data_IF_907990605252
#
_entry.id   IF_907990605252
#
_cell.length_a   1.000
_cell.length_b   1.000
_cell.length_c   1.000
_cell.angle_alpha   90.00
_cell.angle_beta   90.00
_cell.angle_gamma   90.00
#
_symmetry.space_group_name_H-M   'P 1'
#
loop_
_entity.id
_entity.type
_entity.pdbx_description
1 polymer ?
#
# COMPACT_ATOMS: atom_id res chain seq x y z
N UNK A 1 -66.37 28.53 -3.23
CA UNK A 1 -64.75 29.21 -3.42
C UNK A 1 -63.72 29.07 -2.51
N UNK A 2 -63.35 27.64 -2.66
CA UNK A 2 -62.20 26.87 -1.47
C UNK A 2 -60.72 26.77 -2.82
N UNK A 3 -59.61 27.71 -2.44
CA UNK A 3 -58.53 27.04 -3.15
C UNK A 3 -57.56 26.01 -2.25
N UNK A 4 -57.24 25.19 -3.07
CA UNK A 4 -56.10 23.84 -2.10
C UNK A 4 -55.00 24.28 -2.54
N UNK A 5 -54.04 24.68 -1.82
CA UNK A 5 -52.80 24.95 -2.69
C UNK A 5 -51.78 23.36 -2.00
N UNK A 6 -51.70 23.02 -2.89
CA UNK A 6 -51.02 21.52 -3.20
C UNK A 6 -49.31 22.04 -2.87
N UNK A 7 -48.99 20.96 -1.76
CA UNK A 7 -47.22 22.18 -0.96
C UNK A 7 -46.82 20.52 -1.62
N UNK A 8 -45.74 21.06 -2.37
CA UNK A 8 -45.13 19.76 -3.46
C UNK A 8 -43.44 20.00 -2.41
N UNK A 9 -43.73 18.70 -1.61
CA UNK A 9 -42.24 17.98 -0.74
C UNK A 9 -41.59 17.63 -1.41
N UNK A 10 -40.26 18.44 -2.00
CA UNK A 10 -38.96 17.87 -3.10
C UNK A 10 -38.35 16.79 -1.61
N UNK A 11 -38.22 16.04 -1.95
CA UNK A 11 -37.41 14.73 -0.91
C UNK A 11 -36.54 15.22 -1.95
N UNK A 12 -35.49 15.79 -1.32
CA UNK A 12 -33.85 15.25 -2.25
C UNK A 12 -33.19 14.40 -1.44
N UNK A 13 -33.15 12.98 -1.82
CA UNK A 13 -32.39 12.05 -1.94
C UNK A 13 -30.86 12.09 -1.72
N UNK A 14 -30.29 12.47 -0.68
CA UNK A 14 -29.11 12.57 -0.20
C UNK A 14 -28.54 10.89 -0.55
N UNK A 15 -28.25 11.13 -1.67
CA UNK A 15 -27.47 9.41 -1.70
C UNK A 15 -25.61 9.87 -1.35
N UNK A 16 -25.54 9.47 0.05
CA UNK A 16 -24.30 9.33 0.34
C UNK A 16 -23.70 8.22 -0.54
N UNK A 17 -23.19 8.26 -1.07
CA UNK A 17 -22.22 7.52 -1.77
C UNK A 17 -20.62 6.65 -0.68
N UNK A 18 -21.65 5.96 0.05
CA UNK A 18 -20.68 4.89 1.17
C UNK A 18 -19.11 4.80 -0.21
N UNK A 19 -18.33 5.21 -0.10
CA UNK A 19 -17.27 4.42 -0.63
C UNK A 19 -16.56 3.58 0.41
N UNK A 20 -17.34 2.47 0.80
CA UNK A 20 -17.08 1.08 1.27
C UNK A 20 -15.75 0.43 0.39
N UNK A 21 -15.12 0.41 1.29
CA UNK A 21 -13.57 -0.47 0.95
C UNK A 21 -14.32 -1.52 -0.18
N UNK A 22 -13.82 -2.09 -1.34
CA UNK A 22 -14.16 -3.29 -1.98
C UNK A 22 -13.99 -4.57 -1.46
N UNK A 23 -15.06 -5.49 -1.37
CA UNK A 23 -14.59 -6.50 -0.43
C UNK A 23 -13.59 -7.71 -0.71
N UNK A 24 -12.24 -8.36 0.04
CA UNK A 24 -11.65 -9.16 -0.24
C UNK A 24 -12.02 -10.70 -0.23
N UNK A 25 -11.65 -10.73 -1.70
CA UNK A 25 -12.35 -12.50 -2.17
C UNK A 25 -11.21 -13.05 -2.43
N UNK A 26 -10.89 -14.35 -2.02
CA UNK A 26 -10.24 -15.38 -2.39
C UNK A 26 -9.69 -15.08 -4.03
N UNK A 27 -11.33 -15.31 -5.01
CA UNK A 27 -11.36 -15.22 -6.14
C UNK A 27 -10.47 -13.76 -6.82
N UNK A 28 -10.73 -12.48 -6.04
CA UNK A 28 -9.57 -11.76 -6.53
C UNK A 28 -8.12 -11.74 -6.52
N UNK A 29 -7.88 -12.51 -5.24
CA UNK A 29 -6.56 -12.69 -4.85
C UNK A 29 -5.73 -13.89 -6.19
N UNK A 30 -6.31 -14.61 -6.34
CA UNK A 30 -6.98 -15.84 -7.44
C UNK A 30 -6.40 -15.00 -8.68
N UNK A 31 -6.96 -14.08 -9.11
CA UNK A 31 -6.84 -13.35 -10.38
C UNK A 31 -6.09 -12.33 -10.14
N UNK A 32 -5.24 -11.83 -9.79
CA UNK A 32 -3.99 -11.07 -9.69
C UNK A 32 -2.75 -12.08 -9.25
N UNK A 33 -2.69 -13.04 -8.94
CA UNK A 33 -2.11 -14.13 -8.73
C UNK A 33 -1.76 -14.27 -10.73
N UNK A 34 -2.82 -14.90 -11.35
CA UNK A 34 -2.97 -14.87 -12.70
C UNK A 34 -2.25 -14.17 -13.78
N UNK A 35 -2.40 -12.73 -12.98
CA UNK A 35 -1.86 -11.29 -13.68
C UNK A 35 -0.31 -11.53 -13.50
N UNK A 36 -0.20 -11.76 -12.35
CA UNK A 36 1.41 -11.61 -11.84
C UNK A 36 1.99 -12.94 -12.54
N UNK A 37 1.47 -14.00 -12.86
CA UNK A 37 2.25 -15.20 -13.58
C UNK A 37 2.79 -14.89 -15.16
N UNK A 38 1.72 -13.97 -15.64
CA UNK A 38 1.34 -13.68 -17.70
C UNK A 38 2.07 -12.27 -17.16
N UNK A 39 3.29 -11.66 -16.38
CA UNK A 39 3.59 -10.43 -16.28
C UNK A 39 5.23 -11.11 -16.15
N UNK A 40 5.04 -12.35 -15.25
CA UNK A 40 6.81 -12.71 -14.93
C UNK A 40 7.00 -13.45 -16.16
N UNK A 41 6.02 -14.26 -16.81
CA UNK A 41 6.54 -15.03 -17.99
C UNK A 41 6.66 -14.39 -19.75
N UNK A 42 6.05 -13.05 -19.22
CA UNK A 42 6.20 -11.98 -20.91
C UNK A 42 7.48 -10.98 -20.91
N UNK A 43 8.22 -11.39 -19.74
CA UNK A 43 9.41 -10.64 -19.23
C UNK A 43 10.54 -10.69 -20.57
N UNK A 44 10.42 -11.85 -21.30
CA UNK A 44 11.57 -11.43 -23.00
C UNK A 44 10.99 -11.23 -23.90
N UNK A 45 9.69 -10.78 -24.48
CA UNK A 45 9.05 -9.92 -25.42
C UNK A 45 9.37 -8.78 -25.37
N UNK A 46 10.58 -8.46 -26.17
CA UNK A 46 10.62 -7.16 -26.29
C UNK A 46 10.19 -6.38 -27.39
N UNK A 47 9.16 -6.92 -28.04
CA UNK A 47 8.58 -5.89 -29.22
C UNK A 47 7.00 -6.18 -28.91
N UNK A 48 6.26 -6.32 -28.36
CA UNK A 48 5.36 -5.29 -28.29
C UNK A 48 4.91 -5.27 -26.81
N UNK A 49 4.12 -4.04 -26.65
CA UNK A 49 3.95 -2.74 -24.97
C UNK A 49 2.57 -3.97 -24.51
N UNK A 50 2.60 -4.29 -23.45
CA UNK A 50 2.20 -5.04 -22.54
C UNK A 50 1.57 -4.24 -21.59
N UNK A 51 0.10 -4.21 -21.87
CA UNK A 51 -0.34 -3.59 -20.22
C UNK A 51 -1.20 -4.56 -19.54
N UNK A 52 -1.56 -4.63 -18.19
CA UNK A 52 -2.49 -5.51 -17.13
C UNK A 52 -2.61 -4.63 -16.21
N UNK A 53 -3.58 -4.11 -16.10
CA UNK A 53 -4.54 -3.40 -14.90
C UNK A 53 -4.85 -4.33 -13.62
N UNK A 54 -4.19 -3.84 -12.55
CA UNK A 54 -4.70 -4.68 -11.42
C UNK A 54 -5.82 -3.79 -10.68
N UNK A 55 -6.09 -4.58 -9.53
CA UNK A 55 -7.15 -3.41 -9.12
C UNK A 55 -7.13 -3.32 -7.87
N UNK A 56 -7.71 -2.09 -6.94
CA UNK A 56 -7.13 -2.30 -5.53
C UNK A 56 -8.10 -3.69 -4.97
N UNK A 57 -9.18 -3.58 -4.77
CA UNK A 57 -9.55 -4.97 -4.63
C UNK A 57 -8.58 -6.77 -4.41
N UNK A 58 -8.39 -6.71 -5.99
CA UNK A 58 -7.44 -7.91 -6.49
C UNK A 58 -6.19 -7.60 -5.50
N UNK A 59 -5.41 -6.16 -5.19
CA UNK A 59 -4.25 -6.45 -4.90
C UNK A 59 -4.72 -6.34 -3.28
N UNK A 60 -5.64 -5.88 -2.63
CA UNK A 60 -5.71 -6.16 -1.24
C UNK A 60 -6.20 -7.43 -1.18
N UNK A 61 -6.68 -8.08 -1.78
CA UNK A 61 -7.37 -9.72 -1.61
C UNK A 61 -6.16 -10.80 -2.11
N UNK A 62 -5.06 -9.94 -2.75
CA UNK A 62 -4.04 -10.78 -2.65
C UNK A 62 -2.80 -10.79 -1.53
N UNK A 63 -2.81 -9.66 -0.95
CA UNK A 63 -2.10 -9.37 0.49
C UNK A 63 -2.82 -10.61 1.56
N UNK A 64 -3.98 -9.95 1.35
CA UNK A 64 -5.01 -11.09 2.53
C UNK A 64 -4.60 -12.31 2.42
N UNK A 65 -4.50 -13.37 1.23
CA UNK A 65 -4.81 -14.78 0.99
C UNK A 65 -3.32 -15.10 0.38
N UNK A 66 -3.20 -14.44 -0.05
CA UNK A 66 -1.83 -15.10 -0.88
C UNK A 66 -0.08 -14.70 -0.23
N UNK A 67 -0.24 -13.74 0.40
CA UNK A 67 0.91 -13.00 0.67
C UNK A 67 1.11 -13.66 2.49
N UNK A 68 0.80 -14.16 3.58
CA UNK A 68 0.32 -14.51 4.53
C UNK A 68 2.07 -14.58 4.83
N UNK A 69 2.42 -15.83 4.62
CA UNK A 69 3.64 -15.99 5.37
C UNK A 69 5.32 -15.47 4.57
N UNK A 70 5.08 -14.48 3.43
CA UNK A 70 5.89 -13.89 3.41
C UNK A 70 5.84 -12.26 4.11
N UNK A 71 4.22 -12.07 5.02
CA UNK A 71 4.36 -10.78 5.41
C UNK A 71 5.17 -11.39 6.92
N UNK A 72 6.04 -10.25 7.39
CA UNK A 72 7.28 -10.18 8.11
C UNK A 72 6.20 -10.71 9.32
N UNK A 73 6.62 -11.39 10.40
CA UNK A 73 5.98 -11.52 11.87
C UNK A 73 6.06 -10.24 12.86
N UNK A 74 4.71 -10.21 13.25
CA UNK A 74 4.72 -9.02 13.98
C UNK A 74 4.40 -7.71 12.87
N UNK A 75 3.53 -7.96 11.87
CA UNK A 75 3.11 -6.91 10.87
C UNK A 75 1.99 -7.76 10.60
N UNK A 76 0.67 -7.03 10.83
CA UNK A 76 -0.72 -7.63 10.46
C UNK A 76 -2.04 -6.87 9.76
N UNK A 77 -2.63 -7.59 9.07
CA UNK A 77 -3.79 -6.78 8.42
C UNK A 77 -2.91 -5.58 7.52
N UNK A 78 -2.13 -5.67 6.47
CA UNK A 78 -1.62 -4.95 5.44
C UNK A 78 -3.08 -4.53 4.75
N UNK A 79 -2.58 -3.46 4.24
CA UNK A 79 -3.80 -2.79 3.36
C UNK A 79 -3.22 -1.55 2.54
N UNK A 80 -3.63 -1.41 1.42
CA UNK A 80 -3.05 -0.85 0.21
C UNK A 80 -4.32 0.03 -0.49
N UNK A 81 -3.92 1.35 -0.46
CA UNK A 81 -5.34 2.38 -1.24
C UNK A 81 -4.36 3.12 -2.06
N UNK A 82 -4.69 2.80 -3.63
CA UNK A 82 -4.15 3.36 -4.97
C UNK A 82 -5.32 4.42 -5.12
N UNK A 83 -4.13 5.91 -5.17
CA UNK A 83 -4.84 7.18 -5.11
C UNK A 83 -4.24 7.83 -6.60
N UNK A 84 -5.07 8.98 -6.99
CA UNK A 84 -4.56 9.47 -8.28
C UNK A 84 -3.15 10.14 -8.11
N UNK A 85 -2.53 10.26 -9.39
CA UNK A 85 -1.21 11.13 -9.72
C UNK A 85 0.18 10.29 -8.61
N UNK A 86 -0.57 9.20 -8.91
CA UNK A 86 0.78 7.87 -8.32
C UNK A 86 0.66 7.83 -6.39
N UNK A 87 -0.22 8.64 -6.44
CA UNK A 87 -0.28 8.71 -4.87
C UNK A 87 -0.52 7.16 -4.27
N UNK A 88 0.45 6.98 -3.57
CA UNK A 88 -0.32 5.43 -2.71
C UNK A 88 -0.18 5.89 -0.97
N UNK A 89 -1.65 4.85 -0.18
CA UNK A 89 -1.35 4.90 1.27
C UNK A 89 -1.44 3.62 1.36
N UNK A 90 -0.56 3.19 2.76
CA UNK A 90 -0.82 1.58 2.88
C UNK A 90 -1.01 1.88 4.17
N UNK A 91 -1.19 0.77 4.92
CA UNK A 91 -1.89 1.22 6.52
C UNK A 91 -1.56 -0.78 6.95
N UNK A 92 -0.86 -1.00 7.80
CA UNK A 92 -0.34 -2.27 8.60
C UNK A 92 -0.69 -1.83 10.25
N UNK A 93 -0.67 -3.15 10.70
CA UNK A 93 -0.73 -3.06 12.25
C UNK A 93 0.92 -3.62 12.38
N UNK A 94 1.50 -3.07 12.77
CA UNK A 94 2.95 -3.25 13.36
C UNK A 94 3.48 -3.60 14.89
N UNK A 95 3.98 -4.73 15.66
CA UNK A 95 4.82 -5.00 16.93
C UNK A 95 6.06 -4.03 17.49
N UNK A 96 5.82 -2.92 17.71
CA UNK A 96 6.90 -2.07 18.00
C UNK A 96 7.70 -2.49 18.87
N UNK A 97 7.61 -3.14 19.44
CA UNK A 97 8.51 -3.82 20.92
C UNK A 97 9.84 -4.65 20.07
N UNK A 98 9.37 -5.68 19.11
CA UNK A 98 10.14 -6.06 18.66
C UNK A 98 11.33 -5.03 17.60
N UNK A 99 10.94 -3.93 17.30
CA UNK A 99 11.30 -2.86 16.65
C UNK A 99 12.45 -2.49 17.31
N UNK A 100 12.18 -2.23 18.53
CA UNK A 100 12.52 -1.33 20.19
C UNK A 100 14.02 -2.63 20.37
N UNK A 101 13.45 -3.80 20.71
CA UNK A 101 14.25 -4.91 21.14
C UNK A 101 15.55 -5.26 20.00
N UNK A 102 15.59 -4.85 19.13
CA UNK A 102 16.63 -5.18 18.07
C UNK A 102 17.92 -3.90 17.53
N UNK A 103 17.25 -2.56 18.28
CA UNK A 103 18.44 -1.76 18.20
C UNK A 103 19.27 -0.94 19.52
N UNK A 104 19.60 -0.13 19.44
CA UNK A 104 20.49 0.13 20.82
C UNK A 104 19.81 1.76 21.03
N UNK A 105 19.22 1.13 22.65
CA UNK A 105 18.84 3.02 22.62
C UNK A 105 19.53 4.22 22.43
N UNK A 106 19.07 4.87 22.21
CA UNK A 106 19.28 6.19 21.40
C UNK A 106 19.96 7.10 22.66
N UNK A 107 18.51 7.22 23.71
CA UNK A 107 18.85 8.19 24.72
C UNK A 107 17.45 7.59 25.42
N UNK A 108 17.23 8.49 26.96
CA UNK A 108 15.68 8.57 27.33
C UNK A 108 14.32 8.93 26.49
N UNK A 109 14.96 9.64 26.17
CA UNK A 109 13.89 10.80 24.97
C UNK A 109 13.95 9.33 23.54
N UNK A 110 14.24 8.47 23.45
CA UNK A 110 13.73 7.64 22.58
C UNK A 110 12.90 7.13 21.65
N UNK A 111 12.01 7.98 21.02
CA UNK A 111 10.38 7.76 20.99
C UNK A 111 10.17 5.99 21.07
N UNK A 112 11.15 5.29 20.51
CA UNK A 112 11.08 3.71 20.21
C UNK A 112 10.35 3.05 22.16
N UNK A 113 11.20 4.37 23.20
CA UNK A 113 10.56 3.60 24.55
C UNK A 113 9.21 3.62 24.87
N UNK A 114 8.55 3.98 24.20
CA UNK A 114 6.93 4.86 24.68
C UNK A 114 6.29 4.52 23.32
N UNK A 115 6.43 3.99 22.45
CA UNK A 115 5.92 3.40 21.38
C UNK A 115 5.99 1.37 21.67
N UNK A 116 5.23 1.12 21.85
CA UNK A 116 5.16 -0.61 22.26
C UNK A 116 4.05 -1.30 21.97
N UNK A 117 4.15 -2.51 22.11
CA UNK A 117 2.67 -3.20 21.56
C UNK A 117 2.85 -3.25 19.85
N UNK A 118 2.08 -3.65 19.29
CA UNK A 118 1.04 -3.57 17.94
C UNK A 118 -0.04 -2.34 17.90
N UNK A 119 0.92 -1.61 17.06
CA UNK A 119 0.31 -0.12 16.44
C UNK A 119 -0.14 -0.28 15.43
N UNK A 120 -1.17 0.86 15.07
CA UNK A 120 -1.57 0.94 13.07
C UNK A 120 -0.61 1.85 12.83
N UNK A 121 -0.02 1.77 12.08
CA UNK A 121 1.02 2.56 10.78
C UNK A 121 0.06 2.49 9.70
N UNK A 122 0.41 4.11 9.20
CA UNK A 122 -0.30 4.83 8.04
C UNK A 122 0.97 5.28 7.33
N UNK A 123 1.28 5.16 6.12
CA UNK A 123 1.87 5.64 5.46
C UNK A 123 1.51 6.31 3.67
N UNK A 124 1.96 7.19 3.54
CA UNK A 124 1.41 8.32 2.51
C UNK A 124 2.68 8.20 1.72
N UNK A 125 2.58 8.38 0.69
CA UNK A 125 3.75 8.23 -0.19
C UNK A 125 3.47 8.67 -2.32
N UNK A 126 4.20 8.81 -2.76
CA UNK A 126 4.14 8.94 -4.59
C UNK A 126 5.32 8.40 -4.88
N UNK A 127 4.44 7.10 -5.59
CA UNK A 127 5.42 6.29 -6.51
C UNK A 127 5.36 6.91 -7.91
N UNK A 128 6.56 7.01 -8.14
CA UNK A 128 7.35 7.35 -9.79
C UNK A 128 7.88 6.19 -10.26
N UNK A 129 7.49 5.49 -11.58
CA UNK A 129 7.78 4.75 -12.35
C UNK A 129 8.58 4.57 -13.25
N UNK A 130 9.73 4.55 -13.88
CA UNK A 130 9.84 4.90 -15.42
C UNK A 130 11.21 3.90 -15.59
N UNK A 131 11.28 3.51 -16.72
CA UNK A 131 12.40 2.98 -17.38
C UNK A 131 12.83 1.12 -16.92
N UNK A 132 11.50 0.91 -16.11
CA UNK A 132 12.36 -0.53 -15.00
C UNK A 132 12.60 0.17 -13.55
N UNK A 133 13.00 1.17 -13.38
CA UNK A 133 13.15 1.88 -12.21
C UNK A 133 11.75 2.48 -11.38
N UNK A 134 11.96 2.24 -9.86
CA UNK A 134 10.65 3.19 -9.14
C UNK A 134 11.76 3.67 -8.16
N UNK A 135 10.77 4.61 -8.08
CA UNK A 135 11.44 5.31 -6.35
C UNK A 135 9.96 5.94 -5.83
N UNK A 136 10.32 5.78 -4.68
CA UNK A 136 9.11 6.39 -3.45
C UNK A 136 9.51 7.77 -2.51
N UNK A 137 8.65 8.52 -2.78
CA UNK A 137 8.90 9.69 -1.79
C UNK A 137 7.82 9.74 -1.25
N UNK A 138 8.34 9.14 0.30
CA UNK A 138 7.29 9.36 1.77
C UNK A 138 6.77 10.93 1.52
N UNK A 139 4.92 10.96 1.56
CA UNK A 139 4.30 12.75 1.93
C UNK A 139 4.55 12.39 3.21
N UNK A 140 4.08 11.54 4.32
CA UNK A 140 3.54 11.33 5.20
C UNK A 140 3.46 10.27 5.94
N UNK A 141 3.25 9.86 7.05
CA UNK A 141 3.38 9.21 8.01
C UNK A 141 2.93 9.08 9.56
N UNK A 142 2.35 8.19 10.25
CA UNK A 142 1.75 7.95 11.59
C UNK A 142 1.61 6.39 12.10
N UNK A 143 2.07 6.49 13.51
CA UNK A 143 1.93 5.60 14.65
C UNK A 143 0.64 5.88 15.25
N UNK A 144 -0.71 5.33 15.21
CA UNK A 144 -1.72 5.45 16.24
C UNK A 144 -1.99 6.64 15.72
N UNK A 145 -2.17 7.39 14.40
CA UNK A 145 -2.46 8.72 14.10
C UNK A 145 -1.89 9.63 15.11
N UNK A 146 -0.86 9.53 15.47
CA UNK A 146 0.54 10.36 15.36
C UNK A 146 1.38 10.54 14.48
N UNK A 147 1.70 11.88 13.93
CA UNK A 147 2.63 11.76 13.30
C UNK A 147 3.87 11.65 13.24
N UNK A 148 4.89 10.88 12.66
CA UNK A 148 6.24 10.49 12.91
C UNK A 148 7.04 10.75 11.81
N UNK A 149 8.40 10.92 11.86
CA UNK A 149 9.19 11.41 11.51
C UNK A 149 9.78 10.34 10.08
N UNK A 150 10.11 10.96 8.70
CA UNK A 150 10.36 9.52 7.76
C UNK A 150 11.34 8.78 8.34
N UNK A 151 12.64 9.07 9.61
CA UNK A 151 13.51 8.52 10.17
C UNK A 151 12.92 6.96 10.81
N UNK A 152 12.20 7.13 11.64
CA UNK A 152 11.02 6.32 12.05
C UNK A 152 10.38 5.14 11.55
N UNK A 153 9.99 5.57 10.28
CA UNK A 153 9.12 4.65 9.01
C UNK A 153 10.58 3.64 8.34
N UNK A 154 11.91 4.18 8.39
CA UNK A 154 12.93 3.75 8.23
C UNK A 154 13.44 2.45 9.02
N UNK A 155 13.59 3.02 10.32
CA UNK A 155 14.00 2.18 10.96
C UNK A 155 12.95 0.60 11.07
N UNK A 156 11.51 1.21 11.13
CA UNK A 156 10.39 -0.12 11.08
C UNK A 156 10.77 -0.72 9.61
N UNK A 157 10.76 -0.14 8.44
CA UNK A 157 10.88 -0.68 6.99
C UNK A 157 12.01 -1.48 7.29
N UNK A 158 13.44 -1.15 7.51
CA UNK A 158 14.46 -1.66 7.60
C UNK A 158 14.55 -2.82 8.75
N UNK A 159 14.50 -2.81 9.72
CA UNK A 159 13.47 -3.95 10.78
C UNK A 159 12.86 -4.95 9.87
N UNK A 160 11.72 -4.89 9.10
CA UNK A 160 10.98 -5.61 8.58
C UNK A 160 11.29 -6.05 7.34
N UNK A 161 12.31 -5.34 6.72
CA UNK A 161 12.52 -6.21 5.24
C UNK A 161 14.03 -6.73 5.61
N UNK A 162 14.53 -7.15 6.45
CA UNK A 162 15.41 -7.84 6.39
C UNK A 162 15.54 -9.33 5.87
N UNK A 163 16.77 -9.05 5.27
CA UNK A 163 16.32 -10.92 4.17
C UNK A 163 18.01 -11.17 4.04
N UNK A 164 18.01 -12.52 3.76
CA UNK A 164 19.24 -13.16 3.16
C UNK A 164 20.06 -12.08 2.02
N UNK A 165 18.60 -11.69 1.52
CA UNK A 165 19.13 -11.17 -0.24
C UNK A 165 18.71 -9.88 0.31
N UNK A 166 18.90 -9.12 1.47
CA UNK A 166 18.61 -7.61 1.48
C UNK A 166 18.87 -7.66 3.40
N UNK A 167 20.09 -7.69 3.45
CA UNK A 167 21.09 -8.07 4.91
C UNK A 167 20.11 -6.83 6.11
N UNK A 168 20.68 -5.32 4.75
CA UNK A 168 20.80 -4.06 5.69
C UNK A 168 18.96 -3.38 5.15
N UNK A 169 18.08 -4.52 5.17
CA UNK A 169 16.91 -4.18 5.10
C UNK A 169 16.52 -2.94 3.63
N UNK A 170 15.67 -2.93 3.43
CA UNK A 170 15.39 -1.63 1.86
C UNK A 170 14.78 0.16 2.76
N UNK A 171 15.63 0.45 1.76
CA UNK A 171 15.65 2.05 1.94
C UNK A 171 14.50 3.05 1.21
N UNK A 172 13.75 3.49 1.77
CA UNK A 172 12.49 4.55 1.22
C UNK A 172 13.00 5.21 0.32
N UNK A 173 14.24 6.00 0.18
CA UNK A 173 14.92 6.75 -0.20
C UNK A 173 15.22 6.45 -1.76
N UNK A 174 15.61 5.15 -1.92
CA UNK A 174 16.69 4.83 -2.63
C UNK A 174 15.50 4.23 -3.81
N UNK A 175 16.14 4.77 -5.20
CA UNK A 175 15.56 3.84 -5.82
C UNK A 175 15.59 2.18 -5.96
N UNK A 176 14.80 1.64 -6.88
CA UNK A 176 14.82 -0.01 -6.94
C UNK A 176 14.34 -0.23 -8.21
N UNK A 177 14.97 -1.59 -8.50
CA UNK A 177 14.62 -2.30 -10.27
C UNK A 177 13.17 -2.65 -10.12
N UNK A 178 12.05 -2.36 -11.11
CA UNK A 178 10.97 -3.09 -11.23
C UNK A 178 11.52 -4.56 -11.35
N UNK A 179 10.33 -5.41 -11.59
CA UNK A 179 11.02 -6.76 -11.56
C UNK A 179 9.87 -7.07 -13.08
N UNK A 180 10.53 -8.43 -13.57
CA UNK A 180 10.11 -9.13 -14.51
C UNK A 180 9.93 -8.39 -15.83
N UNK A 181 10.49 -7.41 -16.07
CA UNK A 181 10.43 -6.25 -17.15
C UNK A 181 9.68 -5.35 -17.31
N UNK A 182 9.13 -5.26 -15.92
CA UNK A 182 8.24 -4.00 -15.84
C UNK A 182 8.78 -2.86 -16.44
N UNK A 183 8.12 -1.97 -17.51
CA UNK A 183 8.62 -0.67 -17.64
C UNK A 183 8.62 0.68 -16.60
N UNK A 184 7.42 0.46 -16.19
CA UNK A 184 6.16 1.65 -15.81
C UNK A 184 4.98 1.10 -14.69
N UNK A 185 4.91 1.60 -13.56
CA UNK A 185 3.64 1.23 -13.11
C UNK A 185 2.18 2.81 -13.28
N UNK A 186 1.83 2.63 -13.87
CA UNK A 186 0.74 4.03 -13.50
C UNK A 186 -0.40 3.90 -12.47
N UNK A 187 -0.51 4.59 -11.33
CA UNK A 187 -1.18 4.71 -10.42
C UNK A 187 -2.71 5.49 -11.05
N UNK A 188 -3.56 5.14 -10.46
CA UNK A 188 -4.89 5.60 -10.63
C UNK A 188 -5.72 5.61 -9.69
N UNK A 189 -6.92 6.51 -8.93
CA UNK A 189 -7.51 5.89 -8.18
C UNK A 189 -8.16 4.63 -8.26
N UNK A 190 -8.12 3.69 -6.94
CA UNK A 190 -8.71 2.30 -7.26
C UNK A 190 -7.83 1.36 -8.54
N UNK A 191 -6.85 1.73 -9.19
CA UNK A 191 -6.13 0.97 -9.71
C UNK A 191 -4.40 0.97 -10.31
N UNK A 192 -3.97 0.39 -10.94
CA UNK A 192 -2.73 0.20 -10.77
C UNK A 192 -2.82 -0.40 -12.64
N UNK A 193 -1.70 0.52 -13.32
CA UNK A 193 -1.53 -0.10 -15.00
C UNK A 193 0.02 -0.72 -15.02
N UNK A 194 0.19 -2.05 -14.98
CA UNK A 194 1.52 -2.60 -15.24
C UNK A 194 1.87 -2.11 -17.17
N UNK A 195 2.77 -1.51 -17.20
CA UNK A 195 3.31 -2.01 -18.69
C UNK A 195 4.57 -2.25 -18.37
N UNK A 196 4.78 -3.39 -19.60
CA UNK A 196 5.92 -4.28 -20.00
C UNK A 196 6.38 -3.67 -21.15
#
# INVERSE_FOLDING_TARGET
MKRTTAAAVLAIAFVCSLSGAEPVTRRDAARLQAKLDRISKNTGNRGKVATTAITEAELNSYLRFEMGDRIPPGVTDPWVSLLDNGRVAGTATVDLSRVGQSRKPTGMLDPFNFLTGSVPLTVNGLLKTREGIGTFALESASVSGIPVPAWMIQEILTYYSKSPTAPNGISIEKPFPLPSGIREIQLAKGQAVVVQ
#
